data_IF_540385635465
#
_entry.id   IF_540385635465
#
_cell.length_a   1.000
_cell.length_b   1.000
_cell.length_c   1.000
_cell.angle_alpha   90.00
_cell.angle_beta   90.00
_cell.angle_gamma   90.00
#
_symmetry.space_group_name_H-M   'P 1'
#
loop_
_entity.id
_entity.type
_entity.pdbx_description
1 polymer ?
#
# COMPACT_ATOMS: atom_id res chain seq x y z
N UNK A 1 23.02 -31.12 -67.70
CA UNK A 1 22.44 -30.09 -66.49
C UNK A 1 23.63 -30.38 -65.25
N UNK A 2 24.68 -30.49 -65.58
CA UNK A 2 25.54 -30.56 -63.97
C UNK A 2 26.63 -29.62 -63.51
N UNK A 3 26.54 -28.63 -64.24
CA UNK A 3 27.75 -27.57 -63.96
C UNK A 3 26.49 -25.78 -63.22
N UNK A 4 26.27 -26.12 -61.84
CA UNK A 4 25.69 -24.94 -61.28
C UNK A 4 26.08 -25.60 -59.54
N UNK A 5 27.17 -26.26 -59.08
CA UNK A 5 26.98 -26.26 -57.48
C UNK A 5 28.88 -25.46 -57.28
N UNK A 6 29.65 -25.13 -58.10
CA UNK A 6 30.95 -25.30 -57.32
C UNK A 6 31.57 -23.20 -57.30
N UNK A 7 30.29 -22.48 -56.83
CA UNK A 7 31.03 -21.30 -57.08
C UNK A 7 29.61 -20.23 -55.93
N UNK A 8 29.39 -20.58 -55.09
CA UNK A 8 28.49 -19.57 -54.23
C UNK A 8 28.73 -20.01 -52.56
N UNK A 9 30.12 -20.10 -52.34
CA UNK A 9 30.32 -19.77 -51.08
C UNK A 9 29.80 -17.84 -50.86
N UNK A 10 28.73 -17.97 -51.06
CA UNK A 10 28.62 -16.35 -50.83
C UNK A 10 27.69 -16.64 -49.41
N UNK A 11 28.29 -17.11 -48.13
CA UNK A 11 27.18 -16.67 -46.65
C UNK A 11 26.02 -16.49 -47.34
N UNK A 12 24.79 -17.48 -46.75
CA UNK A 12 23.29 -17.42 -46.74
C UNK A 12 22.99 -15.63 -45.86
N UNK A 13 23.26 -14.77 -46.60
CA UNK A 13 23.12 -13.19 -45.99
C UNK A 13 21.64 -13.24 -45.29
N UNK A 14 20.42 -14.09 -45.71
CA UNK A 14 19.32 -13.72 -44.61
C UNK A 14 19.56 -14.64 -43.56
N UNK A 15 20.59 -15.53 -43.30
CA UNK A 15 20.81 -16.76 -42.25
C UNK A 15 21.78 -15.79 -41.48
N UNK A 16 22.59 -15.27 -42.03
CA UNK A 16 23.59 -14.58 -41.13
C UNK A 16 22.62 -13.35 -40.80
N UNK A 17 21.67 -12.78 -41.38
CA UNK A 17 21.14 -11.62 -40.90
C UNK A 17 20.08 -12.31 -39.61
N UNK A 18 19.35 -13.14 -39.77
CA UNK A 18 18.91 -13.72 -39.16
C UNK A 18 19.71 -14.17 -37.25
N UNK A 19 20.48 -14.94 -37.86
CA UNK A 19 21.93 -15.19 -36.52
C UNK A 19 22.37 -13.97 -36.27
N UNK A 20 22.54 -12.77 -36.76
CA UNK A 20 22.79 -11.51 -36.38
C UNK A 20 21.64 -10.90 -35.25
N UNK A 21 20.37 -11.20 -35.93
CA UNK A 21 19.09 -10.41 -35.20
C UNK A 21 18.58 -10.87 -33.91
N UNK A 22 19.41 -12.33 -34.21
CA UNK A 22 18.79 -13.34 -32.61
C UNK A 22 19.98 -12.86 -31.91
N UNK A 23 20.91 -12.47 -32.07
CA UNK A 23 21.83 -12.45 -31.25
C UNK A 23 22.49 -10.95 -30.53
N UNK A 24 22.06 -10.07 -31.12
CA UNK A 24 21.82 -8.50 -30.73
C UNK A 24 21.01 -8.18 -29.40
N UNK A 25 21.43 -8.07 -28.38
CA UNK A 25 20.89 -8.01 -27.33
C UNK A 25 20.75 -6.01 -27.13
N UNK A 26 19.32 -5.94 -26.65
CA UNK A 26 19.14 -4.32 -26.71
C UNK A 26 20.37 -3.76 -25.64
N UNK A 27 21.04 -4.18 -24.97
CA UNK A 27 22.06 -3.68 -24.13
C UNK A 27 23.42 -3.13 -24.94
N UNK A 28 23.63 -3.74 -25.91
CA UNK A 28 24.56 -3.34 -26.84
C UNK A 28 24.79 -2.57 -27.79
N UNK A 29 23.86 -1.35 -27.46
CA UNK A 29 23.27 -0.13 -28.27
C UNK A 29 23.56 1.24 -27.51
N UNK A 30 24.18 0.86 -25.72
CA UNK A 30 24.24 1.79 -25.21
C UNK A 30 24.92 3.03 -24.91
N UNK A 31 24.96 3.52 -25.61
CA UNK A 31 26.26 5.08 -26.00
C UNK A 31 25.94 5.91 -24.76
N UNK A 32 26.64 5.81 -23.77
CA UNK A 32 27.53 7.02 -23.15
C UNK A 32 27.15 8.33 -23.00
N UNK A 33 27.68 8.76 -24.69
CA UNK A 33 28.17 9.78 -24.96
C UNK A 33 26.88 10.61 -25.81
N UNK A 34 25.74 10.17 -25.83
CA UNK A 34 24.71 10.52 -26.63
C UNK A 34 23.82 11.40 -25.81
N UNK A 35 23.95 11.18 -24.46
CA UNK A 35 23.17 12.90 -23.96
C UNK A 35 21.43 12.25 -23.40
N UNK A 36 21.75 10.61 -23.73
CA UNK A 36 20.11 10.13 -23.18
C UNK A 36 20.04 9.57 -21.98
N UNK A 37 18.64 9.73 -21.43
CA UNK A 37 18.28 9.13 -20.55
C UNK A 37 18.43 6.95 -20.74
N UNK A 38 18.83 6.42 -20.45
CA UNK A 38 18.06 5.02 -20.48
C UNK A 38 17.23 4.41 -19.70
N UNK A 39 16.92 3.44 -20.30
CA UNK A 39 15.52 2.94 -19.56
C UNK A 39 15.88 1.54 -19.43
N UNK A 40 15.67 0.90 -18.76
CA UNK A 40 15.77 -0.84 -19.01
C UNK A 40 15.15 -1.34 -17.47
N UNK A 41 15.00 -3.05 -17.50
CA UNK A 41 14.16 -3.10 -16.20
C UNK A 41 15.89 -3.63 -15.16
N UNK A 42 15.45 -4.05 -13.94
CA UNK A 42 16.55 -4.26 -12.72
C UNK A 42 17.46 -5.47 -13.48
N UNK A 43 17.03 -6.35 -13.86
CA UNK A 43 17.42 -7.82 -15.01
C UNK A 43 18.43 -7.16 -16.20
N UNK A 44 18.22 -6.33 -16.75
CA UNK A 44 19.06 -5.92 -18.12
C UNK A 44 20.26 -5.01 -17.44
N UNK A 45 19.97 -4.47 -16.06
CA UNK A 45 21.06 -3.45 -15.74
C UNK A 45 22.15 -4.52 -14.94
N UNK A 46 22.29 -5.95 -14.93
CA UNK A 46 23.22 -6.09 -14.18
C UNK A 46 24.87 -6.30 -15.22
N UNK A 47 25.58 -6.02 -14.47
CA UNK A 47 26.99 -5.86 -15.11
C UNK A 47 27.12 -4.48 -15.40
N UNK A 48 25.91 -3.42 -15.45
CA UNK A 48 26.60 -2.09 -15.92
C UNK A 48 26.34 -1.25 -14.57
N UNK A 49 26.87 -0.02 -14.88
CA UNK A 49 27.38 0.84 -14.01
C UNK A 49 27.00 2.49 -14.20
N UNK A 50 26.10 3.08 -13.39
CA UNK A 50 25.82 4.38 -13.71
C UNK A 50 26.11 6.01 -12.64
N UNK A 51 26.45 6.66 -13.22
CA UNK A 51 26.51 7.88 -12.02
C UNK A 51 25.62 8.18 -11.24
N UNK A 52 24.42 8.30 -11.86
CA UNK A 52 22.94 8.06 -11.30
C UNK A 52 21.73 7.11 -11.77
N UNK A 53 21.10 6.58 -10.75
CA UNK A 53 20.15 5.39 -10.81
C UNK A 53 18.98 5.98 -10.44
N UNK A 54 17.73 5.94 -10.90
CA UNK A 54 16.03 5.91 -10.60
C UNK A 54 16.21 4.39 -10.51
N UNK A 55 15.62 3.73 -9.34
CA UNK A 55 14.79 2.47 -9.04
C UNK A 55 13.23 3.09 -9.35
N UNK A 56 12.44 2.52 -9.77
CA UNK A 56 10.97 3.31 -9.79
C UNK A 56 10.12 2.38 -9.61
N UNK A 57 8.77 2.57 -8.76
CA UNK A 57 7.59 2.14 -8.22
C UNK A 57 8.69 0.79 -7.15
N UNK A 58 9.08 0.97 -6.41
CA UNK A 58 9.86 -0.25 -5.50
C UNK A 58 8.40 -0.26 -4.17
N UNK A 59 7.31 -1.03 -4.86
CA UNK A 59 5.97 -0.79 -4.30
C UNK A 59 5.85 -2.61 -4.37
N UNK A 60 4.88 -2.59 -2.98
CA UNK A 60 4.56 -4.00 -2.71
C UNK A 60 3.91 -4.58 -4.51
N UNK A 61 3.64 -5.77 -4.68
CA UNK A 61 3.61 -6.43 -5.54
C UNK A 61 4.21 -6.29 -7.17
N UNK A 62 5.25 -5.18 -6.62
CA UNK A 62 5.97 -4.85 -8.11
C UNK A 62 7.28 -5.33 -8.19
N UNK A 63 8.07 -4.78 -6.52
CA UNK A 63 9.11 -4.92 -6.01
C UNK A 63 9.13 -5.50 -4.76
N UNK A 64 9.14 -6.53 -4.29
CA UNK A 64 9.17 -7.35 -4.65
C UNK A 64 7.70 -8.38 -5.64
N UNK A 65 8.13 -8.55 -6.64
CA UNK A 65 6.94 -8.99 -8.04
C UNK A 65 5.67 -9.83 -6.66
N UNK A 66 4.42 -10.03 -7.37
CA UNK A 66 3.54 -10.12 -6.95
C UNK A 66 3.20 -12.28 -6.46
N UNK A 67 4.10 -12.83 -7.59
CA UNK A 67 4.21 -14.17 -7.33
C UNK A 67 5.01 -14.60 -6.22
N UNK A 68 6.31 -14.28 -6.31
CA UNK A 68 7.15 -14.22 -4.84
C UNK A 68 6.67 -14.20 -3.73
N UNK A 69 5.71 -13.50 -3.52
CA UNK A 69 4.24 -12.77 -2.30
C UNK A 69 3.66 -14.10 -2.03
N UNK A 70 2.59 -14.49 -3.38
CA UNK A 70 1.97 -15.58 -3.21
C UNK A 70 2.10 -16.54 -2.83
N UNK A 71 3.51 -17.42 -3.87
CA UNK A 71 3.80 -19.21 -3.30
C UNK A 71 4.59 -18.87 -2.04
N UNK A 72 4.38 -17.73 -0.99
CA UNK A 72 5.21 -17.95 0.06
C UNK A 72 6.40 -18.93 0.42
N UNK A 73 7.43 -18.60 -0.43
CA UNK A 73 8.36 -19.51 -0.72
C UNK A 73 9.64 -18.01 -0.19
N UNK A 74 10.21 -18.68 0.42
CA UNK A 74 11.32 -17.32 1.34
C UNK A 74 12.31 -17.13 0.16
N UNK A 75 12.72 -18.37 -0.45
CA UNK A 75 13.93 -18.12 -1.51
C UNK A 75 13.55 -17.36 -2.74
N UNK A 76 11.94 -16.89 -3.13
CA UNK A 76 11.72 -15.85 -3.76
C UNK A 76 11.61 -14.53 -4.03
N UNK A 77 11.24 -14.65 -2.54
CA UNK A 77 11.39 -13.43 -1.77
C UNK A 77 13.03 -12.69 -1.55
N UNK A 78 13.64 -14.08 -1.28
CA UNK A 78 15.06 -13.41 -1.10
C UNK A 78 15.84 -13.19 -2.68
N UNK A 79 15.27 -13.49 -3.60
CA UNK A 79 15.86 -13.55 -5.42
C UNK A 79 15.24 -11.79 -5.22
N UNK A 80 14.11 -11.49 -4.95
CA UNK A 80 13.40 -10.15 -5.30
C UNK A 80 14.49 -9.19 -4.47
N UNK A 81 15.10 -9.70 -3.20
CA UNK A 81 15.62 -8.90 -2.31
C UNK A 81 17.05 -9.01 -3.67
N UNK A 82 17.74 -9.99 -4.18
CA UNK A 82 19.07 -9.75 -5.06
C UNK A 82 18.81 -8.72 -5.66
N UNK A 83 17.60 -8.66 -6.43
CA UNK A 83 17.42 -8.37 -7.96
C UNK A 83 17.36 -6.52 -7.41
N UNK A 84 16.98 -6.36 -6.06
CA UNK A 84 16.55 -4.57 -5.50
C UNK A 84 18.32 -4.41 -4.94
N UNK A 85 19.34 -5.33 -4.48
CA UNK A 85 20.48 -5.15 -4.31
C UNK A 85 21.55 -4.53 -5.22
N UNK A 86 21.40 -5.69 -6.22
CA UNK A 86 22.02 -5.39 -7.79
C UNK A 86 21.95 -4.14 -8.13
N UNK A 87 20.53 -3.97 -8.36
CA UNK A 87 19.72 -2.72 -8.68
C UNK A 87 20.42 -1.40 -8.38
N UNK A 88 20.51 -1.23 -6.91
CA UNK A 88 20.80 -0.49 -6.19
C UNK A 88 22.65 -0.04 -6.04
N UNK A 89 23.35 -1.40 -6.52
CA UNK A 89 24.45 -1.58 -6.69
C UNK A 89 25.20 -0.82 -8.16
N UNK A 90 24.01 -0.38 -8.95
CA UNK A 90 24.51 0.00 -10.48
C UNK A 90 24.63 1.36 -10.01
N UNK A 91 24.28 2.61 -9.02
CA UNK A 91 25.00 3.18 -9.07
C UNK A 91 26.54 3.90 -8.05
N UNK A 92 26.69 4.61 -8.75
CA UNK A 92 28.09 5.08 -8.41
C UNK A 92 28.04 6.31 -7.74
N UNK A 93 27.32 7.25 -7.48
CA UNK A 93 27.34 8.07 -6.65
C UNK A 93 26.12 8.28 -6.40
N UNK A 94 24.54 8.60 -6.89
CA UNK A 94 23.50 8.83 -6.71
C UNK A 94 22.52 7.90 -6.82
N UNK A 95 22.02 7.43 -6.09
CA UNK A 95 20.58 6.88 -6.06
C UNK A 95 19.38 7.24 -5.54
N UNK A 96 18.31 6.87 -6.29
CA UNK A 96 16.86 7.36 -6.04
C UNK A 96 15.99 6.35 -5.92
N UNK A 97 15.52 5.97 -4.97
CA UNK A 97 14.33 4.80 -5.03
C UNK A 97 12.60 5.54 -4.49
N UNK A 98 11.98 5.36 -5.41
CA UNK A 98 11.10 5.72 -5.70
C UNK A 98 9.65 4.94 -5.61
N UNK A 99 8.67 5.65 -4.79
CA UNK A 99 7.15 4.89 -4.85
C UNK A 99 6.04 5.76 -5.24
N UNK A 100 4.88 5.03 -5.21
CA UNK A 100 3.86 6.18 -5.53
C UNK A 100 2.34 5.68 -4.42
N UNK A 101 1.35 6.37 -4.30
CA UNK A 101 -0.01 6.17 -3.72
C UNK A 101 -0.84 5.47 -4.22
N UNK A 102 -0.44 5.87 -5.88
CA UNK A 102 -1.63 5.06 -6.79
C UNK A 102 -1.01 4.94 -8.11
N UNK A 103 -1.82 3.94 -8.50
CA UNK A 103 -0.68 3.33 -9.56
C UNK A 103 -1.68 3.06 -10.76
N UNK A 104 -1.74 3.66 -12.07
CA UNK A 104 -2.46 3.17 -13.05
C UNK A 104 -1.61 1.94 -13.46
N UNK A 105 -2.61 0.46 -13.54
CA UNK A 105 -1.83 -0.80 -14.10
C UNK A 105 -3.00 -1.75 -14.74
N UNK A 106 -3.16 -1.86 -15.74
CA UNK A 106 -3.72 -2.83 -16.64
C UNK A 106 -5.22 -1.81 -17.31
N UNK A 107 -5.40 -0.59 -17.01
CA UNK A 107 -6.49 0.33 -17.09
C UNK A 107 -7.36 0.26 -15.79
N UNK A 108 -6.41 0.23 -15.03
CA UNK A 108 -7.56 0.27 -13.12
C UNK A 108 -6.13 1.05 -12.24
N UNK A 109 -6.63 2.05 -11.66
CA UNK A 109 -6.16 2.82 -10.33
C UNK A 109 -6.09 1.95 -9.37
N UNK A 110 -4.93 1.46 -9.06
CA UNK A 110 -4.88 1.02 -7.89
C UNK A 110 -3.96 1.53 -6.09
N UNK A 111 -4.50 1.38 -5.29
CA UNK A 111 -3.45 2.05 -4.23
C UNK A 111 -2.64 1.07 -4.05
N UNK A 112 -1.24 1.46 -4.10
CA UNK A 112 0.30 1.15 -3.75
C UNK A 112 0.11 0.96 -2.40
N UNK A 113 1.07 0.19 -1.89
CA UNK A 113 1.78 0.27 -0.67
C UNK A 113 3.51 -0.16 -0.81
N UNK A 114 4.26 0.90 -0.36
CA UNK A 114 5.88 0.54 -0.23
C UNK A 114 6.30 -1.04 -0.21
N UNK A 115 7.23 -0.82 -0.99
CA UNK A 115 7.87 -2.51 -0.81
C UNK A 115 7.81 -2.53 1.06
N UNK A 116 7.86 -3.21 1.29
CA UNK A 116 8.74 -3.67 2.75
C UNK A 116 10.10 -3.82 2.89
N UNK A 117 11.02 -3.73 1.26
CA UNK A 117 12.44 -3.82 1.18
C UNK A 117 12.59 -2.43 1.67
N UNK A 118 11.98 -0.99 1.45
CA UNK A 118 12.23 0.19 1.71
C UNK A 118 12.29 0.42 2.75
N UNK A 119 11.85 -0.75 3.81
CA UNK A 119 11.86 -0.64 5.36
C UNK A 119 12.62 -1.08 6.12
N UNK A 120 13.76 -2.05 5.49
CA UNK A 120 14.94 -2.68 6.00
C UNK A 120 16.28 -1.79 5.42
N UNK A 121 16.40 -0.32 4.57
CA UNK A 121 17.16 0.72 4.50
C UNK A 121 16.95 1.34 5.75
N UNK A 122 18.78 1.14 6.12
CA UNK A 122 18.72 2.14 7.32
C UNK A 122 18.45 3.30 7.19
N UNK A 123 17.46 4.41 7.90
CA UNK A 123 17.11 5.73 8.11
C UNK A 123 18.02 6.46 8.57
N UNK A 124 19.41 6.29 8.22
CA UNK A 124 20.69 7.18 8.41
C UNK A 124 21.31 7.80 7.05
N UNK A 125 20.57 6.84 5.94
CA UNK A 125 20.99 6.51 4.79
C UNK A 125 20.03 7.26 3.96
N UNK A 126 18.81 7.33 4.44
CA UNK A 126 17.13 7.64 3.66
C UNK A 126 17.39 8.87 3.95
N UNK A 127 17.65 9.90 2.84
CA UNK A 127 16.77 11.36 2.70
C UNK A 127 15.47 10.91 2.13
N UNK A 128 14.34 11.48 2.84
CA UNK A 128 13.20 11.33 2.31
C UNK A 128 12.75 13.03 1.55
N UNK A 129 12.92 12.79 0.43
CA UNK A 129 12.39 14.22 -0.56
C UNK A 129 10.79 14.77 -0.55
N UNK A 130 9.66 13.97 0.29
CA UNK A 130 8.56 14.41 0.43
C UNK A 130 8.67 15.53 1.28
N UNK A 131 9.34 16.20 2.22
CA UNK A 131 9.40 17.31 2.62
C UNK A 131 8.97 18.44 2.14
N UNK A 132 9.42 18.67 0.54
CA UNK A 132 9.08 19.40 -0.28
C UNK A 132 8.79 19.57 -1.23
N UNK A 133 7.85 18.34 -1.41
CA UNK A 133 6.98 18.32 -2.52
C UNK A 133 5.52 18.86 -1.85
N UNK A 134 4.86 19.58 -2.91
CA UNK A 134 3.61 20.51 -2.06
C UNK A 134 2.54 18.92 -2.03
N UNK A 135 2.12 19.02 -1.18
CA UNK A 135 1.28 17.29 -0.46
C UNK A 135 -0.02 17.64 -1.79
N UNK A 136 -0.37 16.46 -3.03
CA UNK A 136 -1.40 16.44 -3.42
C UNK A 136 -2.53 16.78 -2.84
N UNK A 137 -3.14 18.63 -2.55
CA UNK A 137 -4.94 18.48 -2.00
C UNK A 137 -5.38 17.42 -2.44
N UNK A 138 -5.98 16.60 -1.41
CA UNK A 138 -6.99 15.42 -1.54
C UNK A 138 -8.23 16.56 -1.90
N UNK A 139 -9.11 16.26 -2.76
CA UNK A 139 -10.47 17.13 -3.10
C UNK A 139 -11.16 16.54 -2.09
N UNK A 140 -11.40 18.41 -1.38
CA UNK A 140 -12.48 18.73 0.05
C UNK A 140 -13.72 17.58 -0.81
N UNK A 141 -14.15 17.05 0.06
CA UNK A 141 -15.27 16.28 -0.38
C UNK A 141 -15.97 17.67 -0.75
N UNK A 142 -16.71 17.36 -1.68
CA UNK A 142 -17.81 18.23 -2.29
C UNK A 142 -18.77 18.50 -1.55
N UNK A 143 -19.23 19.53 -0.42
CA UNK A 143 -19.79 20.13 0.36
C UNK A 143 -20.77 19.89 -0.91
N UNK A 144 -21.67 19.01 -0.63
CA UNK A 144 -23.28 19.02 -1.09
C UNK A 144 -24.01 20.26 -0.54
N UNK A 145 -24.41 21.16 -0.80
CA UNK A 145 -25.63 21.84 -0.28
C UNK A 145 -26.81 21.29 -0.67
N UNK A 146 -26.71 20.48 0.51
CA UNK A 146 -28.30 20.05 0.83
C UNK A 146 -29.40 21.14 1.26
N UNK A 147 -30.24 22.06 0.47
CA UNK A 147 -31.33 22.76 1.01
C UNK A 147 -32.08 21.81 1.55
N UNK A 148 -32.13 21.51 2.87
CA UNK A 148 -33.16 21.05 3.77
C UNK A 148 -34.33 21.72 4.15
N UNK A 149 -35.56 20.97 3.34
CA UNK A 149 -36.62 21.33 3.72
C UNK A 149 -36.99 21.34 5.20
N UNK A 150 -37.66 22.05 5.74
CA UNK A 150 -38.44 22.11 7.22
C UNK A 150 -38.61 21.43 7.40
N UNK A 151 -38.81 20.58 8.59
CA UNK A 151 -38.68 19.39 9.14
C UNK A 151 -39.20 19.88 10.67
N UNK A 152 -40.23 20.16 11.35
CA UNK A 152 -40.55 20.17 12.85
C UNK A 152 -40.12 19.39 13.47
N UNK A 153 -38.70 19.76 14.30
CA UNK A 153 -38.40 19.12 15.44
C UNK A 153 -39.37 18.14 16.51
N UNK A 154 -39.32 17.36 16.69
CA UNK A 154 -40.23 16.88 18.28
C UNK A 154 -39.33 17.16 19.34
N UNK A 155 -39.57 17.64 20.67
CA UNK A 155 -38.93 18.21 22.03
C UNK A 155 -38.06 17.35 22.41
N UNK A 156 -37.58 16.28 22.20
CA UNK A 156 -36.38 15.39 22.35
C UNK A 156 -34.90 15.83 21.77
N UNK A 157 -35.37 16.34 20.39
CA UNK A 157 -34.44 16.36 19.23
C UNK A 157 -33.44 17.81 19.84
N UNK A 158 -34.48 18.84 20.04
CA UNK A 158 -33.70 19.96 20.31
C UNK A 158 -32.83 20.25 21.70
N UNK A 159 -33.45 18.97 22.91
CA UNK A 159 -32.31 18.90 23.66
C UNK A 159 -30.92 18.25 23.35
N UNK A 160 -30.76 17.58 22.54
CA UNK A 160 -29.21 16.38 22.33
C UNK A 160 -28.52 17.75 21.43
N UNK A 161 -29.06 18.40 20.64
CA UNK A 161 -28.76 19.48 19.98
C UNK A 161 -27.66 20.70 20.75
N UNK A 162 -28.65 21.10 21.95
CA UNK A 162 -28.44 21.96 23.27
C UNK A 162 -27.52 21.69 24.30
N UNK A 163 -27.02 20.20 24.27
CA UNK A 163 -25.95 19.71 24.71
C UNK A 163 -24.47 19.63 24.43
N UNK A 164 -24.87 19.75 22.93
CA UNK A 164 -23.07 19.43 21.80
C UNK A 164 -22.76 20.86 21.71
N UNK A 165 -23.55 22.14 22.36
CA UNK A 165 -22.88 23.60 21.83
C UNK A 165 -22.69 23.96 23.16
N UNK A 166 -22.55 23.85 24.15
CA UNK A 166 -21.60 24.27 25.20
C UNK A 166 -20.47 23.45 25.49
N UNK A 167 -19.13 24.11 25.15
CA UNK A 167 -18.05 23.53 25.07
C UNK A 167 -17.43 22.67 26.19
N UNK A 168 -16.59 21.81 25.75
CA UNK A 168 -14.80 21.83 26.41
C UNK A 168 -14.62 21.26 27.92
N UNK A 169 -13.79 20.18 27.93
CA UNK A 169 -13.42 19.61 29.05
C UNK A 169 -14.28 19.55 30.45
N UNK A 170 -14.03 17.61 30.19
CA UNK A 170 -14.33 16.62 31.26
C UNK A 170 -14.71 17.23 32.74
N UNK A 171 -15.52 16.20 33.59
CA UNK A 171 -15.85 16.00 34.26
C UNK A 171 -17.19 15.06 35.09
N UNK A 172 -17.28 13.62 34.06
CA UNK A 172 -17.64 12.69 34.77
C UNK A 172 -17.78 10.85 35.04
N UNK A 173 -17.43 11.10 36.76
CA UNK A 173 -17.74 10.01 37.08
C UNK A 173 -18.68 9.04 36.44
N UNK A 174 -17.99 7.82 36.16
CA UNK A 174 -18.87 6.56 36.29
C UNK A 174 -18.75 5.97 37.32
N UNK A 175 -19.74 4.93 37.57
CA UNK A 175 -20.67 4.06 38.62
C UNK A 175 -19.62 3.24 39.41
N UNK A 176 -18.17 2.77 38.77
CA UNK A 176 -16.98 2.08 38.83
C UNK A 176 -16.39 2.50 40.30
N UNK A 177 -16.55 3.49 40.85
CA UNK A 177 -16.65 4.39 42.31
C UNK A 177 -17.35 4.16 43.48
N UNK A 178 -17.99 3.69 43.22
CA UNK A 178 -19.24 3.08 44.14
C UNK A 178 -18.82 1.61 44.72
N UNK A 179 -18.52 0.58 43.88
CA UNK A 179 -18.82 -0.54 44.37
C UNK A 179 -16.98 -1.36 44.46
N UNK A 180 -16.34 -0.63 45.56
CA UNK A 180 -15.11 -0.83 46.18
C UNK A 180 -15.43 -2.69 46.71
N UNK A 181 -15.14 -3.67 46.31
CA UNK A 181 -15.64 -4.49 46.79
C UNK A 181 -15.30 -5.98 46.03
N UNK A 182 -13.55 -6.04 46.22
CA UNK A 182 -13.53 -7.26 46.53
C UNK A 182 -12.73 -8.16 45.06
N UNK A 183 -11.65 -8.36 44.75
CA UNK A 183 -10.90 -9.96 44.13
C UNK A 183 -10.63 -9.70 43.01
N UNK A 184 -9.19 -10.12 42.67
CA UNK A 184 -8.45 -10.38 41.82
C UNK A 184 -8.71 -11.17 41.42
N UNK A 185 -8.56 -11.49 39.41
CA UNK A 185 -7.69 -12.56 39.10
C UNK A 185 -7.85 -12.05 37.58
N UNK A 186 -6.68 -13.21 36.39
CA UNK A 186 -6.64 -12.80 35.52
C UNK A 186 -6.88 -12.76 34.12
N UNK A 187 -6.27 -12.26 33.41
CA UNK A 187 -7.00 -12.53 31.97
C UNK A 187 -7.80 -11.90 31.20
N UNK A 188 -7.12 -10.59 30.48
CA UNK A 188 -7.35 -10.07 29.38
C UNK A 188 -7.32 -10.85 27.61
N UNK A 189 -8.17 -11.77 27.07
CA UNK A 189 -8.07 -10.63 25.69
C UNK A 189 -10.08 -10.64 25.13
N UNK A 190 -10.13 -9.30 25.11
CA UNK A 190 -10.79 -8.96 23.72
C UNK A 190 -10.91 -7.07 23.49
N UNK A 191 -9.97 -6.99 22.87
CA UNK A 191 -9.77 -5.11 23.02
C UNK A 191 -10.49 -4.29 21.87
N UNK A 192 -11.60 -4.38 21.75
CA UNK A 192 -12.47 -3.68 20.89
C UNK A 192 -13.60 -2.97 22.12
N UNK A 193 -13.59 -1.70 22.01
CA UNK A 193 -14.06 -0.30 22.57
C UNK A 193 -14.92 0.12 21.74
N UNK A 194 -16.17 1.04 21.79
CA UNK A 194 -17.07 2.10 21.09
C UNK A 194 -15.89 3.21 20.99
N UNK A 195 -16.08 3.78 19.72
CA UNK A 195 -15.55 4.41 19.25
C UNK A 195 -14.35 3.86 18.97
N UNK A 196 -13.66 2.89 18.71
CA UNK A 196 -12.45 2.26 17.88
C UNK A 196 -13.06 2.60 16.57
N UNK A 197 -11.90 2.11 15.53
CA UNK A 197 -12.04 2.18 13.63
C UNK A 197 -11.41 0.90 14.12
N UNK A 198 -12.16 0.42 12.57
CA UNK A 198 -11.91 -1.06 12.90
C UNK A 198 -12.21 -1.41 11.14
N UNK A 199 -11.06 -2.20 10.53
CA UNK A 199 -11.74 -2.64 9.43
C UNK A 199 -11.95 -3.71 8.75
N UNK A 200 -13.32 -4.43 8.17
CA UNK A 200 -13.80 -5.56 7.69
C UNK A 200 -13.22 -5.83 6.05
N UNK A 201 -13.09 -7.38 6.14
CA UNK A 201 -12.16 -7.24 4.84
C UNK A 201 -12.99 -6.87 3.47
N UNK A 202 -14.19 -7.14 3.90
CA UNK A 202 -15.39 -6.57 2.29
C UNK A 202 -16.12 -5.79 2.61
N UNK A 203 -15.95 -5.09 4.01
CA UNK A 203 -17.21 -4.19 4.23
C UNK A 203 -16.16 -2.76 4.55
N UNK A 204 -15.04 -2.50 4.12
CA UNK A 204 -14.07 -1.64 4.12
C UNK A 204 -13.86 -1.36 6.14
N UNK A 205 -14.08 0.45 6.12
CA UNK A 205 -13.06 0.73 7.68
C UNK A 205 -15.01 1.25 7.99
N UNK A 206 -15.01 1.03 9.43
CA UNK A 206 -15.85 1.36 10.19
C UNK A 206 -15.48 1.41 11.53
N UNK A 207 -16.61 2.36 12.19
CA UNK A 207 -16.48 2.84 13.69
C UNK A 207 -17.06 1.74 14.33
N UNK A 208 -16.82 1.14 15.72
CA UNK A 208 -17.28 0.52 16.76
C UNK A 208 -18.60 1.53 17.36
N UNK A 209 -19.62 1.69 17.34
CA UNK A 209 -20.96 1.99 17.52
C UNK A 209 -21.50 1.72 18.85
N UNK A 210 -21.14 0.33 19.48
CA UNK A 210 -22.01 -0.32 20.08
C UNK A 210 -21.34 -1.62 20.27
N UNK A 211 -21.12 -2.18 21.75
CA UNK A 211 -20.08 -3.62 22.32
C UNK A 211 -21.26 -3.91 23.35
N UNK A 212 -21.80 -5.20 22.85
CA UNK A 212 -23.08 -5.56 23.88
C UNK A 212 -21.91 -6.72 24.97
N UNK A 213 -22.24 -5.97 26.68
CA UNK A 213 -21.31 -6.10 27.40
C UNK A 213 -21.93 -7.90 28.07
N UNK A 214 -23.14 -8.06 27.51
CA UNK A 214 -23.95 -9.28 28.75
C UNK A 214 -24.22 -10.58 28.25
N UNK A 215 -23.49 -11.17 28.29
CA UNK A 215 -24.16 -12.93 28.36
C UNK A 215 -22.62 -13.95 27.53
N UNK A 216 -22.60 -15.31 26.99
CA UNK A 216 -21.75 -15.91 26.26
C UNK A 216 -21.96 -15.33 25.01
N UNK A 217 -22.70 -14.71 24.55
CA UNK A 217 -22.09 -14.26 23.22
C UNK A 217 -21.94 -12.68 23.02
N UNK A 218 -20.95 -12.48 23.40
CA UNK A 218 -20.75 -10.51 23.40
C UNK A 218 -20.96 -10.35 21.48
N UNK A 219 -21.63 -9.24 20.88
CA UNK A 219 -21.46 -8.40 19.72
C UNK A 219 -20.87 -7.43 19.86
N UNK A 220 -20.55 -7.15 18.78
CA UNK A 220 -20.13 -5.85 18.17
C UNK A 220 -21.23 -5.14 17.13
N UNK A 221 -21.29 -3.83 17.17
CA UNK A 221 -22.13 -3.05 16.31
C UNK A 221 -20.78 -2.27 15.41
N UNK A 222 -20.93 -2.24 14.18
CA UNK A 222 -19.94 -1.32 13.41
C UNK A 222 -21.11 -1.04 12.65
N UNK A 223 -20.62 0.79 12.47
CA UNK A 223 -21.04 1.56 11.12
C UNK A 223 -19.73 1.79 10.36
N UNK A 224 -20.20 1.51 9.26
CA UNK A 224 -19.19 1.52 7.60
C UNK A 224 -19.34 2.54 7.55
N UNK A 225 -18.05 2.95 6.90
CA UNK A 225 -17.99 4.38 6.13
C UNK A 225 -18.34 4.61 5.08
N UNK A 226 -19.46 3.00 4.34
CA UNK A 226 -20.09 2.93 3.57
C UNK A 226 -21.60 3.58 3.71
N UNK A 227 -22.10 3.78 5.07
CA UNK A 227 -23.20 3.81 5.61
C UNK A 227 -24.44 2.66 5.93
N UNK A 228 -23.47 1.62 5.74
CA UNK A 228 -24.13 0.12 6.35
C UNK A 228 -23.84 -0.02 8.02
N UNK A 229 -24.58 -0.58 8.45
CA UNK A 229 -24.65 -1.05 10.05
C UNK A 229 -24.51 -2.48 9.74
N UNK A 230 -23.60 -3.21 10.72
CA UNK A 230 -23.70 -4.69 11.02
C UNK A 230 -23.02 -4.90 12.40
N UNK A 231 -24.19 -6.13 13.00
CA UNK A 231 -23.34 -7.05 14.24
C UNK A 231 -22.44 -7.84 14.11
N UNK A 232 -21.07 -8.46 14.59
CA UNK A 232 -20.65 -9.36 14.70
C UNK A 232 -20.43 -9.82 16.24
N UNK A 233 -20.24 -11.20 16.07
CA UNK A 233 -19.81 -11.63 17.08
C UNK A 233 -18.62 -11.48 17.45
N UNK A 234 -17.43 -11.23 18.55
CA UNK A 234 -16.80 -11.08 18.98
C UNK A 234 -15.29 -11.54 18.88
N UNK A 235 -15.82 -12.96 19.21
CA UNK A 235 -15.00 -13.61 19.16
C UNK A 235 -14.81 -14.66 17.67
N UNK A 236 -15.67 -14.24 16.74
CA UNK A 236 -15.60 -15.19 15.54
C UNK A 236 -15.75 -13.55 14.26
N UNK A 237 -15.31 -12.72 14.63
CA UNK A 237 -15.24 -11.77 13.58
C UNK A 237 -14.01 -11.03 13.33
N UNK A 238 -13.68 -11.43 11.84
CA UNK A 238 -12.43 -10.75 10.86
C UNK A 238 -12.31 -9.20 11.31
N UNK A 239 -12.85 -8.52 12.38
CA UNK A 239 -12.39 -6.96 12.62
C UNK A 239 -10.73 -7.09 12.90
N UNK A 240 -10.14 -5.91 12.41
CA UNK A 240 -8.98 -5.53 12.80
C UNK A 240 -8.69 -4.30 12.95
N UNK A 241 -8.35 -4.10 14.44
CA UNK A 241 -8.41 -2.46 14.91
C UNK A 241 -7.91 -1.74 14.16
N UNK A 242 -7.48 -0.47 14.26
CA UNK A 242 -6.67 0.37 13.16
C UNK A 242 -6.11 1.48 14.32
N UNK A 243 -5.19 1.28 15.10
CA UNK A 243 -4.51 1.76 15.89
C UNK A 243 -5.03 3.68 15.19
N UNK A 244 -5.49 4.81 16.07
CA UNK A 244 -5.33 6.22 16.23
C UNK A 244 -3.95 6.22 16.72
N UNK A 245 -2.84 6.99 16.23
CA UNK A 245 -1.73 7.59 16.55
C UNK A 245 -2.35 8.92 16.95
#
# INVERSE_FOLDING_TARGET
ARHHDETTQAEDPLGAFLEESSLVADLDSVDATAGKVTLMTLHAAKGLEFPTVFIVGVEHNLLPHERSIRDQNPRELEEERRLLFVGMTRAMRELYLTETSYRDIHGQTLPTIPSQFLSEIPSLVRNSTDSDLPQPKQPAPASFQTSSPSSSLTPHQAQIEKLRKLGGKTLLTTGAALLAGTQATADIPVGFKVGMRVRHPQKGVGLIVEVSVDGPRRTVGVLFDSGEESQFLANKCPLQPIAQG
#
